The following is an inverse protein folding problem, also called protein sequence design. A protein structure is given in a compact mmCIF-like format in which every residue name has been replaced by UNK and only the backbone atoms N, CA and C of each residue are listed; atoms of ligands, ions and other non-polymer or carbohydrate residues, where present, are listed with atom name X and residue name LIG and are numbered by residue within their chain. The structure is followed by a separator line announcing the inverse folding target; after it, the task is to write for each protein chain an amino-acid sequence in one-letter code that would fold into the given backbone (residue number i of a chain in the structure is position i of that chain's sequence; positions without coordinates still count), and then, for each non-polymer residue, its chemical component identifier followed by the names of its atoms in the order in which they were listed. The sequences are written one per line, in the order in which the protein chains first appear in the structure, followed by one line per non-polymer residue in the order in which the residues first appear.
data_IF_396910211624
#
_entry.id   IF_396910211624
#
_cell.length_a   1.000
_cell.length_b   1.000
_cell.length_c   1.000
_cell.angle_alpha   90.00
_cell.angle_beta   90.00
_cell.angle_gamma   90.00
#
_symmetry.space_group_name_H-M   'P 1'
#
loop_
_entity.id
_entity.type
_entity.pdbx_description
1 polymer ?
#
# COMPACT_ATOMS: atom_id res chain seq x y z
N UNK A 1 7.96 -11.00 -7.06
CA UNK A 1 8.60 -9.51 -6.15
C UNK A 1 8.98 -8.07 -5.73
N UNK A 2 9.51 -7.77 -6.79
CA UNK A 2 10.51 -6.64 -7.13
C UNK A 2 8.91 -5.56 -7.07
N UNK A 3 8.13 -6.35 -8.12
CA UNK A 3 6.95 -5.21 -8.34
C UNK A 3 5.74 -5.14 -7.50
N UNK A 4 6.02 -6.03 -5.97
CA UNK A 4 5.32 -5.68 -5.20
C UNK A 4 4.93 -5.05 -4.01
N UNK A 5 6.21 -5.00 -4.14
CA UNK A 5 6.99 -3.83 -2.81
C UNK A 5 7.10 -2.62 -3.64
N UNK A 6 6.84 -2.45 -5.02
CA UNK A 6 6.76 -1.43 -6.02
C UNK A 6 5.77 -1.16 -5.96
N UNK A 7 4.94 -1.23 -6.15
CA UNK A 7 3.39 -1.23 -5.90
C UNK A 7 2.90 -1.29 -4.69
N UNK A 8 3.26 -1.58 -4.11
CA UNK A 8 3.31 -0.91 -2.33
C UNK A 8 3.51 0.32 -2.02
N UNK A 9 5.49 0.61 -2.60
CA UNK A 9 5.70 1.82 -2.00
C UNK A 9 4.85 2.88 -3.33
N UNK A 10 4.41 2.72 -4.92
CA UNK A 10 3.85 3.52 -5.27
C UNK A 10 2.58 3.74 -4.74
N UNK A 11 1.53 2.89 -4.37
CA UNK A 11 0.03 3.13 -3.59
C UNK A 11 0.47 3.44 -2.36
N UNK A 12 1.76 4.05 -1.18
CA UNK A 12 1.75 4.81 -0.51
C UNK A 12 2.22 5.90 -0.54
N UNK A 13 3.40 6.69 -2.12
CA UNK A 13 3.01 7.57 -2.43
C UNK A 13 2.13 8.27 -2.91
N UNK A 14 1.64 7.49 -3.68
CA UNK A 14 -0.18 7.59 -3.87
C UNK A 14 -0.81 8.32 -2.69
N UNK A 15 -1.15 7.81 -1.49
CA UNK A 15 -2.09 7.92 -0.39
C UNK A 15 -1.49 8.98 -0.16
N UNK A 16 -0.13 8.78 0.08
CA UNK A 16 0.61 10.22 1.06
C UNK A 16 -0.04 11.18 0.23
N UNK A 17 0.32 11.71 -1.13
CA UNK A 17 0.07 12.63 -1.97
C UNK A 17 -1.14 12.86 -1.79
N UNK A 18 -2.46 12.08 -1.65
CA UNK A 18 -3.66 12.13 -1.59
C UNK A 18 -4.23 13.13 -0.40
N UNK A 19 -3.88 12.59 1.03
CA UNK A 19 -3.43 12.64 2.15
C UNK A 19 -2.69 14.44 2.33
N UNK A 20 -1.74 14.49 1.64
CA UNK A 20 -0.86 15.93 2.08
C UNK A 20 -1.60 16.74 1.13
N UNK A 21 -2.45 16.69 -0.21
CA UNK A 21 -3.07 17.16 -0.92
C UNK A 21 -4.39 17.69 -0.72
N UNK A 22 -4.77 17.19 0.59
CA UNK A 22 -5.89 17.50 1.18
C UNK A 22 -6.12 18.35 2.66
N UNK A 23 -4.53 18.80 3.07
CA UNK A 23 -4.46 19.35 4.40
C UNK A 23 -3.92 21.12 3.59
N UNK A 24 -3.58 21.32 2.40
CA UNK A 24 -3.01 22.59 2.51
C UNK A 24 -3.90 23.47 2.05
N UNK A 25 -4.53 24.45 3.18
CA UNK A 25 -5.28 25.54 3.26
C UNK A 25 -4.36 27.20 2.83
N UNK A 26 -4.83 27.55 1.93
CA UNK A 26 -3.82 28.67 1.01
C UNK A 26 -3.46 29.78 1.78
N UNK A 27 -2.70 30.05 3.38
CA UNK A 27 -2.98 31.12 3.91
C UNK A 27 -1.81 31.54 5.25
N UNK A 28 -0.44 31.49 4.60
CA UNK A 28 0.74 31.78 5.15
C UNK A 28 1.71 31.80 3.83
N UNK A 29 2.26 33.41 3.66
CA UNK A 29 4.20 33.53 3.14
C UNK A 29 4.73 33.41 3.71
N UNK A 30 5.90 33.10 2.95
CA UNK A 30 7.15 33.28 3.79
C UNK A 30 8.45 32.83 3.92
N UNK A 31 8.14 31.01 3.90
CA UNK A 31 9.40 30.30 3.69
C UNK A 31 9.77 29.41 2.52
N UNK A 32 10.77 29.72 2.02
CA UNK A 32 10.66 28.10 0.94
C UNK A 32 11.35 26.92 1.36
N UNK A 33 10.30 26.69 2.81
CA UNK A 33 10.21 25.18 3.08
C UNK A 33 10.15 23.90 1.97
N UNK A 34 11.37 23.68 1.37
CA UNK A 34 10.65 22.68 0.57
C UNK A 34 9.80 21.91 1.27
N UNK A 35 8.75 21.58 0.48
CA UNK A 35 7.29 20.44 0.98
C UNK A 35 8.01 19.26 1.26
N UNK A 36 7.59 18.39 2.26
CA UNK A 36 8.22 17.08 2.79
C UNK A 36 7.68 16.43 1.19
N UNK A 37 6.30 16.72 0.70
CA UNK A 37 5.88 15.93 -0.91
C UNK A 37 6.85 15.99 -1.89
N UNK A 38 7.21 17.22 -1.73
CA UNK A 38 8.54 17.72 -2.72
C UNK A 38 9.97 16.67 -2.65
N UNK A 39 10.30 16.23 -1.49
CA UNK A 39 11.29 15.76 -1.11
C UNK A 39 11.14 14.07 -1.38
N UNK A 40 9.29 13.71 -1.12
CA UNK A 40 9.52 12.47 -1.31
C UNK A 40 9.33 11.57 -2.87
N UNK A 41 8.97 13.10 -3.80
CA UNK A 41 8.68 13.35 -5.06
C UNK A 41 10.00 13.03 -5.48
N UNK A 42 11.15 13.67 -5.14
CA UNK A 42 12.41 13.55 -5.63
C UNK A 42 12.83 12.16 -5.50
N UNK A 43 12.74 11.57 -4.04
CA UNK A 43 13.39 10.64 -3.50
C UNK A 43 13.13 9.54 -4.82
N UNK A 44 11.60 9.11 -4.86
CA UNK A 44 10.86 8.32 -5.70
C UNK A 44 11.64 8.16 -6.92
N UNK A 45 11.35 9.57 -7.42
CA UNK A 45 11.96 9.60 -9.33
C UNK A 45 13.31 9.08 -9.20
N UNK A 46 14.62 9.73 -8.13
CA UNK A 46 15.83 9.16 -8.05
C UNK A 46 15.95 7.30 -8.26
N UNK A 47 14.83 7.32 -7.25
CA UNK A 47 15.00 5.48 -7.26
C UNK A 47 14.33 4.66 -8.35
N UNK A 48 13.07 5.39 -9.18
CA UNK A 48 12.83 4.71 -10.30
C UNK A 48 13.94 4.70 -11.51
N UNK A 49 14.78 6.17 -11.46
CA UNK A 49 15.71 5.93 -12.43
C UNK A 49 16.69 5.41 -11.85
N UNK A 50 17.81 4.96 -10.57
CA UNK A 50 18.31 3.90 -10.16
C UNK A 50 18.04 2.66 -10.60
N UNK A 51 17.06 2.48 -10.12
CA UNK A 51 16.15 0.70 -10.62
C UNK A 51 16.33 0.72 -12.53
N UNK A 52 15.78 1.53 -13.24
CA UNK A 52 16.09 1.45 -14.61
C UNK A 52 17.19 1.28 -14.85
N UNK A 53 17.98 1.75 -14.63
CA UNK A 53 19.69 1.66 -14.97
C UNK A 53 19.89 0.27 -14.81
N UNK A 54 19.41 -0.35 -13.17
CA UNK A 54 20.08 -1.27 -12.78
C UNK A 54 19.75 -2.56 -13.85
N UNK A 55 18.24 -2.50 -14.24
CA UNK A 55 17.18 -3.06 -14.66
C UNK A 55 18.20 -3.40 -16.36
N UNK A 56 18.28 -2.06 -16.81
CA UNK A 56 19.14 -2.19 -18.02
C UNK A 56 20.36 -3.08 -18.16
N UNK A 57 21.21 -2.39 -17.20
CA UNK A 57 22.69 -3.46 -17.40
C UNK A 57 22.40 -4.73 -17.20
N UNK A 58 20.97 -5.27 -16.20
CA UNK A 58 21.05 -6.82 -15.79
C UNK A 58 20.08 -7.14 -17.43
N UNK A 59 19.72 -6.88 -18.27
CA UNK A 59 19.03 -7.08 -19.54
C UNK A 59 20.52 -7.58 -20.36
N UNK A 60 21.43 -6.71 -20.68
CA UNK A 60 22.54 -6.78 -20.96
C UNK A 60 23.33 -7.64 -20.58
N UNK A 61 23.09 -8.14 -19.36
CA UNK A 61 24.35 -9.25 -18.73
C UNK A 61 24.36 -10.53 -19.77
N UNK A 62 23.69 -10.95 -20.21
CA UNK A 62 23.96 -12.31 -21.24
C UNK A 62 23.99 -11.68 -22.68
N UNK A 63 23.76 -10.64 -22.95
CA UNK A 63 24.60 -10.31 -24.52
C UNK A 63 25.97 -9.74 -24.85
N UNK A 64 26.61 -9.52 -23.25
CA UNK A 64 27.63 -8.29 -23.41
C UNK A 64 28.65 -9.42 -22.47
N UNK A 65 28.77 -10.77 -21.88
CA UNK A 65 29.12 -11.35 -20.34
C UNK A 65 29.85 -9.90 -19.61
N UNK A 66 28.90 -9.39 -19.18
CA UNK A 66 29.27 -8.34 -18.40
C UNK A 66 30.15 -9.13 -16.77
N UNK A 67 31.08 -8.28 -16.58
CA UNK A 67 31.38 -8.93 -15.11
C UNK A 67 30.51 -7.90 -14.00
N UNK A 68 30.56 -9.60 -12.78
CA UNK A 68 29.50 -8.60 -11.61
C UNK A 68 29.62 -7.92 -10.89
N UNK A 69 30.65 -7.74 -11.21
CA UNK A 69 31.34 -6.51 -10.34
C UNK A 69 30.44 -4.92 -10.90
N UNK A 70 30.80 -5.02 -12.10
CA UNK A 70 30.37 -4.16 -12.69
C UNK A 70 28.68 -3.83 -12.89
N UNK A 71 27.67 -4.89 -12.36
CA UNK A 71 26.46 -5.13 -12.29
C UNK A 71 26.05 -5.06 -10.83
N UNK A 72 27.13 -5.27 -10.03
CA UNK A 72 26.80 -4.90 -8.43
C UNK A 72 27.17 -3.17 -8.22
N UNK A 73 28.22 -2.70 -9.11
CA UNK A 73 28.10 -1.30 -8.81
C UNK A 73 27.28 -0.45 -9.39
N UNK A 74 26.32 -0.56 -10.49
CA UNK A 74 25.69 -0.13 -10.84
C UNK A 74 24.12 -0.69 -10.34
N UNK A 75 24.16 -1.91 -9.92
CA UNK A 75 22.78 -2.05 -8.95
C UNK A 75 22.60 -0.85 -7.34
N UNK A 76 24.09 -0.77 -7.02
CA UNK A 76 24.14 -0.49 -5.69
C UNK A 76 23.19 0.79 -5.30
N UNK A 77 23.22 1.93 -6.27
CA UNK A 77 22.24 2.95 -5.90
C UNK A 77 20.86 2.52 -5.72
N UNK A 78 20.45 1.81 -6.92
CA UNK A 78 19.18 1.35 -6.31
C UNK A 78 18.78 0.60 -5.53
N UNK A 79 19.79 -0.78 -4.68
CA UNK A 79 19.68 -1.11 -3.92
C UNK A 79 19.48 -0.09 -2.50
N UNK A 80 20.30 0.68 -2.04
CA UNK A 80 20.81 2.33 -1.08
C UNK A 80 19.20 2.82 -1.24
N UNK A 81 18.81 2.95 -2.55
CA UNK A 81 17.44 4.21 -2.40
C UNK A 81 16.45 3.12 -2.02
N UNK A 82 16.30 2.20 -2.03
CA UNK A 82 15.04 1.39 -1.62
C UNK A 82 15.24 1.24 -0.08
N UNK A 83 16.80 0.92 0.72
CA UNK A 83 16.67 0.33 1.53
C UNK A 83 16.20 1.93 2.63
N UNK A 84 16.53 3.49 1.95
CA UNK A 84 16.62 4.56 2.76
C UNK A 84 14.52 4.75 2.11
N UNK A 85 14.05 4.38 1.43
CA UNK A 85 12.89 4.56 1.16
C UNK A 85 12.27 3.64 2.31
N UNK A 86 12.53 2.60 2.25
CA UNK A 86 12.18 1.62 3.32
C UNK A 86 11.98 1.46 4.43
N UNK A 87 13.16 2.33 4.83
CA UNK A 87 13.40 2.69 6.10
C UNK A 87 12.61 3.53 6.47
N UNK A 88 12.68 5.15 5.50
CA UNK A 88 11.54 6.19 6.13
C UNK A 88 10.23 5.42 6.07
N UNK A 89 9.32 4.85 5.47
CA UNK A 89 8.11 4.61 5.19
C UNK A 89 7.62 3.82 6.08
N UNK A 90 8.58 2.61 6.88
CA UNK A 90 8.46 2.14 8.32
C UNK A 90 9.00 2.99 9.71
N UNK A 91 9.59 4.02 9.41
CA UNK A 91 9.72 5.36 10.89
C UNK A 91 8.49 5.66 10.85
N UNK A 92 7.52 6.14 9.59
CA UNK A 92 6.30 6.24 9.94
C UNK A 92 5.54 5.93 9.97
N UNK A 93 5.10 4.52 9.93
CA UNK A 93 4.55 3.14 9.99
C UNK A 93 4.90 2.74 11.94
N UNK A 94 6.14 3.09 12.47
CA UNK A 94 6.47 2.59 13.29
C UNK A 94 6.03 3.90 14.56
N UNK A 95 5.93 4.96 14.23
CA UNK A 95 5.65 6.13 15.18
C UNK A 95 4.12 6.15 15.36
N UNK A 96 3.08 6.28 14.04
CA UNK A 96 1.54 6.17 14.56
C UNK A 96 1.56 4.78 15.26
N UNK A 97 1.86 3.37 14.86
CA UNK A 97 2.14 2.32 15.29
C UNK A 97 1.88 2.61 17.18
N UNK A 98 3.26 3.14 17.53
CA UNK A 98 3.41 3.24 18.70
C UNK A 98 2.11 4.55 19.23
N UNK A 99 2.12 5.86 18.78
CA UNK A 99 1.02 6.02 19.53
C UNK A 99 -0.55 5.91 19.45
N UNK A 100 -1.00 4.72 18.40
CA UNK A 100 -2.38 3.91 18.76
C UNK A 100 -1.85 2.91 20.09
N UNK A 101 -0.60 2.64 19.98
CA UNK A 101 -0.25 1.47 21.13
C UNK A 101 -0.52 2.27 22.51
N UNK A 102 0.05 3.64 22.86
CA UNK A 102 -0.50 4.36 23.76
C UNK A 102 -1.95 4.65 24.38
N UNK A 103 -2.80 4.61 22.86
CA UNK A 103 -4.02 4.72 23.61
C UNK A 103 -4.50 4.15 23.81
N UNK A 104 -3.97 2.78 23.75
CA UNK A 104 -4.57 1.46 23.81
C UNK A 104 -5.70 1.05 22.93
N UNK A 105 -5.46 1.10 22.37
CA UNK A 105 -6.44 0.94 21.24
C UNK A 105 -6.11 -0.48 20.25
N UNK A 106 -6.89 -1.37 20.19
CA UNK A 106 -6.95 -2.88 19.83
C UNK A 106 -6.35 -2.89 17.90
N UNK A 107 -6.11 -2.08 17.44
CA UNK A 107 -5.64 -1.10 16.73
C UNK A 107 -4.03 -1.42 16.24
N UNK A 108 -3.63 -1.18 17.20
CA UNK A 108 -2.27 -1.40 17.29
C UNK A 108 -1.45 -2.88 17.02
N UNK A 109 -2.53 -3.87 16.97
CA UNK A 109 -2.29 -5.72 16.69
C UNK A 109 -2.21 -5.89 15.54
N UNK A 110 -2.89 -4.93 14.78
CA UNK A 110 -3.49 -4.87 13.15
C UNK A 110 -2.20 -4.27 12.37
N UNK A 111 -1.78 -3.55 13.06
CA UNK A 111 -0.57 -2.53 12.46
C UNK A 111 0.53 -3.25 12.63
N UNK A 112 0.91 -3.85 14.00
CA UNK A 112 1.94 -4.64 14.11
C UNK A 112 2.27 -5.44 13.68
N UNK A 113 0.93 -6.75 12.96
CA UNK A 113 0.76 -7.62 12.05
C UNK A 113 1.49 -7.16 10.52
N UNK A 114 0.94 -6.06 9.83
CA UNK A 114 1.00 -5.42 8.80
C UNK A 114 2.76 -5.06 8.63
N UNK A 115 3.28 -4.58 9.73
CA UNK A 115 4.65 -4.66 10.14
C UNK A 115 5.44 -5.34 9.77
N UNK A 116 5.02 -6.76 10.96
CA UNK A 116 5.57 -7.77 10.67
C UNK A 116 5.93 -8.53 9.31
N UNK A 117 4.87 -8.23 8.25
CA UNK A 117 4.53 -8.57 7.08
C UNK A 117 5.43 -7.71 6.07
N UNK A 118 5.57 -6.17 6.53
CA UNK A 118 6.60 -5.62 5.46
C UNK A 118 7.82 -5.94 5.50
N UNK A 119 8.49 -6.17 7.22
CA UNK A 119 9.95 -6.73 7.29
C UNK A 119 10.36 -8.14 6.81
N UNK A 120 9.03 -9.28 6.73
CA UNK A 120 9.24 -10.56 6.63
C UNK A 120 9.31 -10.27 4.37
N UNK A 121 8.69 -9.15 3.99
CA UNK A 121 8.65 -9.37 2.48
C UNK A 121 10.11 -8.66 1.87
N UNK A 122 10.56 -7.57 2.94
CA UNK A 122 11.89 -7.14 2.45
C UNK A 122 13.06 -7.86 2.33
N UNK A 123 12.96 -9.00 3.84
CA UNK A 123 13.83 -10.24 3.94
C UNK A 123 13.63 -11.26 2.54
N UNK A 124 12.66 -11.65 2.57
CA UNK A 124 12.28 -12.06 1.12
C UNK A 124 12.47 -11.69 -0.14
N UNK A 125 12.65 -10.29 -0.47
CA UNK A 125 13.18 -9.70 -1.47
C UNK A 125 14.63 -9.43 -1.73
N UNK A 126 15.70 -9.53 -0.46
CA UNK A 126 17.15 -9.12 -0.25
C UNK A 126 17.27 -11.01 -0.52
N UNK A 127 16.94 -12.22 -0.53
CA UNK A 127 16.70 -13.41 -0.43
C UNK A 127 16.66 -13.37 -2.39
N UNK A 128 15.34 -13.38 -2.67
CA UNK A 128 15.35 -13.26 -3.80
C UNK A 128 16.30 -12.62 -5.04
N UNK A 129 16.74 -11.74 -4.76
CA UNK A 129 17.71 -10.82 -5.11
C UNK A 129 19.35 -11.26 -5.57
N UNK A 130 19.49 -12.10 -3.85
CA UNK A 130 20.93 -12.89 -3.41
C UNK A 130 20.99 -13.87 -4.91
N UNK A 131 19.75 -15.00 -4.77
CA UNK A 131 19.59 -15.84 -5.63
C UNK A 131 19.58 -15.79 -6.96
N UNK A 132 19.23 -14.51 -7.74
CA UNK A 132 19.63 -14.34 -9.20
C UNK A 132 20.96 -13.58 -9.09
N UNK A 133 21.65 -13.22 -8.55
CA UNK A 133 22.89 -12.90 -8.59
C UNK A 133 23.87 -13.77 -8.78
N UNK A 134 23.45 -14.96 -7.61
CA UNK A 134 24.91 -15.91 -7.63
C UNK A 134 23.91 -17.08 -8.70
N UNK A 135 23.14 -16.86 -9.29
CA UNK A 135 22.67 -17.76 -10.40
C UNK A 135 23.38 -18.85 -10.41
N UNK A 136 23.43 -19.92 -9.90
CA UNK A 136 24.31 -21.12 -10.62
C UNK A 136 24.20 -21.45 -11.95
N UNK A 137 23.50 -21.67 -12.12
CA UNK A 137 22.75 -22.09 -13.49
C UNK A 137 23.12 -20.86 -15.46
N UNK A 138 23.96 -20.38 -15.09
CA UNK A 138 24.92 -19.29 -15.56
C UNK A 138 25.73 -19.76 -16.33
N UNK A 139 26.81 -21.11 -15.75
CA UNK A 139 27.79 -21.74 -16.24
C UNK A 139 27.74 -22.70 -16.94
N UNK A 140 26.07 -23.34 -16.90
CA UNK A 140 26.12 -24.65 -17.28
C UNK A 140 25.00 -24.64 -18.20
N UNK A 141 25.10 -24.80 -19.77
CA UNK A 141 23.63 -24.46 -21.00
C UNK A 141 23.04 -25.72 -20.36
N UNK A 142 23.07 -27.36 -19.90
CA UNK A 142 22.58 -27.80 -19.83
C UNK A 142 21.68 -28.04 -18.78
N UNK A 143 21.64 -26.76 -18.14
CA UNK A 143 21.15 -26.20 -16.81
C UNK A 143 19.78 -25.50 -17.51
N UNK A 144 19.45 -24.78 -18.23
CA UNK A 144 18.31 -23.97 -19.07
C UNK A 144 16.97 -24.31 -18.28
N UNK A 145 16.92 -25.31 -17.98
CA UNK A 145 15.25 -25.57 -17.44
C UNK A 145 14.90 -25.16 -15.69
N UNK A 146 16.37 -25.70 -15.17
CA UNK A 146 16.20 -25.22 -14.16
C UNK A 146 16.49 -23.84 -13.87
N UNK A 147 17.53 -22.80 -14.71
CA UNK A 147 17.30 -21.49 -14.79
C UNK A 147 15.97 -20.73 -14.62
N UNK A 148 15.26 -21.43 -15.60
CA UNK A 148 13.87 -20.44 -14.97
C UNK A 148 13.01 -20.85 -14.15
N UNK A 149 13.24 -21.91 -13.63
CA UNK A 149 12.73 -22.20 -12.41
C UNK A 149 12.97 -21.11 -11.59
N UNK A 150 14.39 -21.03 -11.16
CA UNK A 150 15.28 -19.94 -10.34
C UNK A 150 15.36 -18.76 -10.75
N UNK A 151 14.85 -17.88 -11.62
CA UNK A 151 15.06 -16.67 -12.37
C UNK A 151 13.47 -16.16 -11.98
N UNK A 152 12.50 -17.17 -12.00
CA UNK A 152 11.23 -17.06 -12.13
C UNK A 152 10.24 -17.58 -11.22
N UNK A 153 10.49 -18.38 -10.76
CA UNK A 153 9.81 -19.17 -9.88
C UNK A 153 9.88 -19.01 -8.49
N UNK A 154 11.26 -18.26 -8.12
CA UNK A 154 11.21 -17.95 -6.68
C UNK A 154 10.98 -16.26 -6.67
N UNK A 155 11.01 -15.47 -7.50
CA UNK A 155 10.48 -14.73 -7.82
C UNK A 155 8.64 -14.61 -7.40
N UNK A 156 8.04 -15.69 -7.94
CA UNK A 156 6.92 -15.83 -8.22
C UNK A 156 6.26 -16.47 -6.99
N UNK A 157 7.31 -17.45 -6.56
CA UNK A 157 7.06 -18.19 -4.81
C UNK A 157 6.74 -17.20 -3.99
N UNK A 158 7.75 -16.12 -3.56
CA UNK A 158 8.13 -15.30 -2.75
C UNK A 158 6.84 -14.44 -3.07
N UNK A 159 6.53 -14.17 -4.09
CA UNK A 159 5.33 -12.90 -4.19
C UNK A 159 3.96 -13.63 -3.78
N UNK A 160 3.97 -15.14 -4.11
CA UNK A 160 2.75 -16.16 -3.69
C UNK A 160 2.98 -15.68 -1.81
N UNK A 161 3.64 -15.96 -1.13
CA UNK A 161 3.64 -15.85 0.35
C UNK A 161 3.31 -14.92 0.96
N UNK A 162 4.16 -13.79 -0.13
CA UNK A 162 3.79 -12.24 0.23
C UNK A 162 1.87 -12.14 0.40
N UNK A 163 1.53 -12.24 -0.38
CA UNK A 163 0.44 -12.20 -1.06
C UNK A 163 -0.50 -12.96 -0.10
N UNK A 164 -0.16 -14.17 0.20
CA UNK A 164 -1.10 -15.14 1.23
C UNK A 164 -1.03 -14.57 2.25
N UNK A 165 0.24 -14.18 3.11
CA UNK A 165 0.60 -13.60 4.23
C UNK A 165 -0.27 -12.02 4.64
N UNK A 166 -0.85 -11.51 2.99
CA UNK A 166 -1.25 -9.82 2.95
C UNK A 166 -3.23 -10.46 3.17
N UNK A 167 -3.23 -11.50 2.60
CA UNK A 167 -4.65 -12.20 2.73
C UNK A 167 -4.91 -12.23 4.29
N UNK A 168 -4.32 -13.20 5.01
CA UNK A 168 -4.35 -13.40 6.59
C UNK A 168 -4.14 -12.03 7.31
N UNK A 169 -3.47 -10.99 6.86
CA UNK A 169 -3.29 -9.99 7.90
C UNK A 169 -4.26 -8.95 7.43
N UNK A 170 -5.18 -8.77 6.29
CA UNK A 170 -6.46 -8.27 5.83
C UNK A 170 -8.05 -9.03 6.13
N UNK A 171 -7.06 -9.96 6.49
CA UNK A 171 -8.70 -11.29 6.91
C UNK A 171 -9.41 -10.49 7.79
N UNK A 172 -10.32 -10.34 7.76
CA UNK A 172 -11.93 -9.21 8.81
C UNK A 172 -11.48 -10.01 10.15
N UNK A 173 -11.21 -9.83 11.58
CA UNK A 173 -11.06 -10.64 12.68
C UNK A 173 -12.48 -9.75 13.07
N UNK A 174 -12.88 -10.33 14.24
CA UNK A 174 -13.63 -9.82 15.24
C UNK A 174 -13.76 -8.61 15.59
N UNK A 175 -12.46 -8.18 15.88
CA UNK A 175 -11.25 -6.98 16.23
C UNK A 175 -11.86 -5.84 14.67
N UNK A 176 -12.22 -6.18 13.81
CA UNK A 176 -11.97 -5.29 12.89
C UNK A 176 -13.86 -4.73 12.55
N UNK A 177 -14.55 -6.03 12.81
CA UNK A 177 -16.22 -5.94 12.59
C UNK A 177 -17.31 -4.31 13.03
N UNK A 178 -16.21 -4.38 14.41
CA UNK A 178 -16.88 -3.27 15.40
C UNK A 178 -16.45 -1.93 15.08
N UNK A 179 -15.89 -1.60 13.71
CA UNK A 179 -15.59 -0.69 13.31
C UNK A 179 -16.24 -0.25 11.70
N UNK A 180 -16.88 -1.03 11.08
CA UNK A 180 -17.21 -1.27 9.90
C UNK A 180 -18.35 0.17 9.65
N UNK A 181 -19.32 0.37 10.84
CA UNK A 181 -19.96 1.83 10.58
C UNK A 181 -20.29 2.46 11.66
N UNK A 182 -19.43 3.54 12.28
CA UNK A 182 -19.66 4.11 13.38
C UNK A 182 -20.43 5.26 13.27
N UNK A 183 -21.77 6.07 13.27
CA UNK A 183 -22.57 7.07 12.69
C UNK A 183 -22.07 8.27 13.68
N UNK A 184 -20.65 9.07 13.12
CA UNK A 184 -20.62 9.85 13.83
C UNK A 184 -21.73 10.58 14.25
N UNK A 185 -21.99 11.11 15.17
CA UNK A 185 -23.25 11.21 16.32
C UNK A 185 -22.44 12.54 16.97
N UNK A 186 -22.34 13.81 15.08
CA UNK A 186 -22.64 15.01 15.52
C UNK A 186 -21.61 15.46 15.05
N UNK A 187 -21.56 14.94 13.75
CA UNK A 187 -20.25 15.26 12.23
C UNK A 187 -22.11 15.69 11.10
N UNK A 188 -22.35 16.79 11.05
CA UNK A 188 -22.89 17.25 9.48
C UNK A 188 -22.91 16.14 8.70
N UNK A 189 -23.88 15.40 8.13
CA UNK A 189 -23.57 14.28 7.27
C UNK A 189 -23.60 15.41 5.92
N UNK A 190 -21.79 15.16 5.79
CA UNK A 190 -20.91 15.41 4.43
C UNK A 190 -22.03 14.12 3.64
N UNK A 191 -22.60 13.67 3.05
CA UNK A 191 -23.51 12.92 2.20
C UNK A 191 -22.43 12.36 1.32
N UNK A 192 -22.43 11.06 1.29
CA UNK A 192 -21.02 9.87 0.77
C UNK A 192 -21.50 10.52 -0.56
N UNK A 193 -20.54 10.76 -1.32
CA UNK A 193 -21.08 11.36 -2.77
C UNK A 193 -20.89 9.65 -3.80
N UNK A 194 -21.57 8.78 -3.60
CA UNK A 194 -21.95 7.95 -3.83
C UNK A 194 -23.82 6.78 -3.21
N UNK A 195 -24.33 7.35 -1.63
CA UNK A 195 -25.61 6.79 -1.80
C UNK A 195 -26.69 7.03 -2.22
N UNK A 196 -26.82 8.43 -3.07
CA UNK A 196 -27.75 9.27 -3.13
C UNK A 196 -28.22 9.00 -5.26
N UNK A 197 -27.64 7.65 -5.48
CA UNK A 197 -28.47 7.66 -6.69
C UNK A 197 -29.23 6.88 -7.06
N UNK A 198 -29.99 5.61 -6.17
CA UNK A 198 -30.75 4.95 -6.66
C UNK A 198 -31.60 4.66 -5.71
N UNK A 199 -32.79 6.04 -6.31
CA UNK A 199 -34.15 6.26 -5.39
C UNK A 199 -34.61 7.33 -6.57
N UNK A 200 -34.65 7.29 -8.21
CA UNK A 200 -35.71 8.03 -8.76
C UNK A 200 -36.72 7.58 -9.08
N UNK A 201 -37.95 7.04 -8.40
CA UNK A 201 -39.26 6.49 -8.66
C UNK A 201 -40.20 5.75 -8.29
N UNK A 202 -40.56 7.40 -6.66
CA UNK A 202 -41.95 6.84 -6.33
C UNK A 202 -42.72 8.39 -5.24
N UNK A 203 -42.90 9.67 -6.91
CA UNK A 203 -43.74 10.52 -6.95
C UNK A 203 -44.78 10.35 -8.19
N UNK A 204 -46.32 9.97 -7.21
CA UNK A 204 -47.57 10.37 -8.11
C UNK A 204 -48.37 8.69 -7.75
N UNK A 205 -49.60 8.79 -7.30
CA UNK A 205 -50.61 9.96 -7.29
C UNK A 205 -51.48 9.27 -6.52
N UNK A 206 -52.69 9.42 -5.90
CA UNK A 206 -54.13 8.64 -5.09
C UNK A 206 -54.12 9.38 -3.64
N UNK A 207 -54.20 10.76 -2.99
CA UNK A 207 -55.53 11.05 -3.20
C UNK A 207 -56.69 10.22 -2.69
N UNK A 208 -57.28 11.19 -1.21
CA UNK A 208 -58.53 11.58 -0.79
C UNK A 208 -59.70 10.12 0.22
N UNK A 209 -60.13 10.49 1.11
CA UNK A 209 -61.23 9.71 1.63
C UNK A 209 -60.85 8.75 2.73
N UNK A 210 -60.75 8.51 3.94
CA UNK A 210 -61.73 8.59 4.85
C UNK A 210 -61.33 9.85 5.75
N UNK A 211 -62.48 10.53 5.88
CA UNK A 211 -62.69 11.54 6.84
C UNK A 211 -63.67 10.70 7.92
N UNK A 212 -63.62 11.20 8.86
CA UNK A 212 -64.95 10.69 10.24
C UNK A 212 -64.87 9.35 10.55
N UNK A 213 -64.32 8.75 11.61
CA UNK A 213 -65.10 8.52 12.99
C UNK A 213 -64.84 8.99 13.91
N UNK A 214 -65.18 10.26 14.34
CA UNK A 214 -65.74 10.76 15.43
C UNK A 214 -66.33 9.80 16.60
N UNK A 215 -66.37 9.24 17.65
CA UNK A 215 -67.25 8.67 18.92
C UNK A 215 -66.71 7.57 19.72
N UNK A 216 -66.56 7.89 20.95
CA UNK A 216 -67.48 8.22 22.18
C UNK A 216 -66.72 7.77 23.23
N UNK A 217 -66.88 8.73 24.34
CA UNK A 217 -66.42 8.43 25.85
C UNK A 217 -66.91 6.62 26.37
N UNK A 218 -66.65 6.31 27.30
CA UNK A 218 -66.48 7.26 29.14
C UNK A 218 -65.31 7.38 29.71
N UNK A 219 -65.71 7.93 30.78
CA UNK A 219 -64.93 7.47 31.84
C UNK A 219 -64.96 6.53 33.13
N UNK A 220 -64.30 5.67 33.60
CA UNK A 220 -64.02 5.24 35.04
C UNK A 220 -62.87 5.65 35.52
#
# INVERSE_FOLDING_TARGET
LCYAWKLGTAFHVLLSHIVSSSTVSPAAAGEMIMSDDCKLSIAVALYVVAEFNAKTIQSYRLSRELKVDTIILNSAPAFVLALVLYVWANVSLLNTTTALKERGEQQATVYFRSHVLVVVSMIGGGLAVLVELLDPTSADPDSWSSHWVCADGVRQLAFLVIFVGAQVVWFPSDATVGYSYQPTEGGQAVEAIGAALDDPEELGEGSSLVEAKAKAKPCE
#
